data_IF_720580483627
#
_entry.id   IF_720580483627
#
_cell.length_a   1.000
_cell.length_b   1.000
_cell.length_c   1.000
_cell.angle_alpha   90.00
_cell.angle_beta   90.00
_cell.angle_gamma   90.00
#
_symmetry.space_group_name_H-M   'P 1'
#
loop_
_entity.id
_entity.type
_entity.pdbx_description
1 polymer ?
#
# COMPACT_ATOMS: atom_id res chain seq x y z
N UNK A 1 -21.25 -23.63 -20.72
CA UNK A 1 -20.10 -23.28 -20.20
C UNK A 1 -19.92 -22.71 -18.43
N UNK A 2 -19.98 -23.68 -17.75
CA UNK A 2 -20.42 -23.71 -16.32
C UNK A 2 -18.97 -22.31 -16.30
N UNK A 3 -19.46 -20.86 -15.50
CA UNK A 3 -19.31 -19.77 -15.22
C UNK A 3 -18.98 -20.65 -13.33
N UNK A 4 -17.80 -21.05 -13.06
CA UNK A 4 -17.15 -21.87 -11.83
C UNK A 4 -17.47 -20.26 -11.12
N UNK A 5 -19.13 -19.93 -10.41
CA UNK A 5 -19.13 -19.37 -9.13
C UNK A 5 -18.06 -19.26 -7.72
N UNK A 6 -16.76 -19.36 -8.01
CA UNK A 6 -16.42 -19.17 -6.41
C UNK A 6 -16.30 -17.90 -5.94
N UNK A 7 -17.04 -18.10 -4.36
CA UNK A 7 -17.70 -16.73 -3.76
C UNK A 7 -16.46 -16.48 -3.47
N UNK A 8 -15.58 -17.23 -3.10
CA UNK A 8 -13.95 -16.24 -2.78
C UNK A 8 -13.25 -15.52 -4.13
N UNK A 9 -13.61 -15.72 -5.15
CA UNK A 9 -12.84 -15.08 -6.33
C UNK A 9 -14.18 -13.82 -6.77
N UNK A 10 -15.45 -13.86 -6.46
CA UNK A 10 -16.12 -12.70 -6.75
C UNK A 10 -15.81 -11.72 -5.51
N UNK A 11 -15.72 -12.22 -4.59
CA UNK A 11 -15.64 -11.31 -3.15
C UNK A 11 -13.98 -10.56 -3.49
N UNK A 12 -13.14 -11.64 -3.98
CA UNK A 12 -11.44 -10.54 -4.82
C UNK A 12 -11.97 -9.82 -4.88
N UNK A 13 -12.61 -9.89 -6.57
CA UNK A 13 -12.65 -8.72 -7.42
C UNK A 13 -13.47 -7.89 -6.90
N UNK A 14 -14.50 -8.07 -6.43
CA UNK A 14 -15.54 -7.09 -5.60
C UNK A 14 -14.10 -5.85 -5.01
N UNK A 15 -13.51 -6.67 -3.84
CA UNK A 15 -12.51 -5.62 -3.24
C UNK A 15 -11.53 -4.95 -4.25
N UNK A 16 -11.05 -6.05 -4.98
CA UNK A 16 -10.07 -5.38 -6.25
C UNK A 16 -10.67 -4.23 -6.83
N UNK A 17 -12.15 -4.23 -7.60
CA UNK A 17 -12.64 -3.18 -8.25
C UNK A 17 -13.04 -1.76 -6.80
N UNK A 18 -13.34 -2.13 -5.76
CA UNK A 18 -13.43 -0.80 -5.02
C UNK A 18 -12.12 -0.33 -4.49
N UNK A 19 -11.27 -1.02 -3.98
CA UNK A 19 -9.57 -0.25 -3.95
C UNK A 19 -8.99 0.44 -4.96
N UNK A 20 -8.79 -0.23 -6.28
CA UNK A 20 -8.48 0.33 -7.35
C UNK A 20 -8.91 1.54 -7.23
N UNK A 21 -10.21 2.01 -7.01
CA UNK A 21 -10.93 3.36 -7.09
C UNK A 21 -10.37 4.63 -5.67
N UNK A 22 -9.39 3.67 -5.23
CA UNK A 22 -8.80 5.02 -4.30
C UNK A 22 -7.70 5.31 -4.99
N UNK A 23 -7.40 5.13 -6.48
CA UNK A 23 -6.05 5.96 -6.81
C UNK A 23 -5.18 4.64 -7.45
N UNK A 24 -3.94 5.33 -7.99
CA UNK A 24 -3.07 4.10 -8.63
C UNK A 24 -2.17 3.71 -7.61
N UNK A 25 -2.70 3.26 -6.34
CA UNK A 25 -1.90 2.65 -5.17
C UNK A 25 -1.85 1.25 -5.91
N UNK A 26 -3.31 0.65 -6.12
CA UNK A 26 -3.28 -0.59 -5.84
C UNK A 26 -2.26 -1.45 -6.96
N UNK A 27 -1.53 -2.66 -6.22
CA UNK A 27 -0.96 -3.40 -7.49
C UNK A 27 -1.70 -4.60 -7.47
N UNK A 28 -2.58 -4.97 -8.41
CA UNK A 28 -3.07 -6.16 -8.81
C UNK A 28 -2.51 -7.45 -8.82
N UNK A 29 -1.33 -7.17 -9.47
CA UNK A 29 -0.73 -8.36 -9.67
C UNK A 29 0.22 -9.13 -8.57
N UNK A 30 0.11 -8.38 -7.59
CA UNK A 30 0.76 -8.90 -6.47
C UNK A 30 -0.57 -9.08 -5.02
N UNK A 31 -1.73 -8.83 -5.62
CA UNK A 31 -2.37 -9.24 -4.73
C UNK A 31 -3.09 -10.45 -4.60
N UNK A 32 -3.52 -11.17 -3.78
CA UNK A 32 -4.44 -12.67 -3.42
C UNK A 32 -5.72 -12.37 -2.71
N UNK A 33 -6.46 -13.44 -2.95
CA UNK A 33 -8.14 -12.85 -2.15
C UNK A 33 -7.86 -12.74 -0.53
N UNK A 34 -6.66 -12.39 0.43
CA UNK A 34 -6.73 -12.01 1.44
C UNK A 34 -5.58 -10.94 1.90
N UNK A 35 -4.90 -10.82 0.72
CA UNK A 35 -3.61 -9.85 0.66
C UNK A 35 -3.70 -8.85 -0.64
N UNK A 36 -3.35 -7.79 -0.01
CA UNK A 36 -3.48 -6.53 -1.33
C UNK A 36 -2.22 -5.87 -0.62
N UNK A 37 -1.96 -5.45 -1.59
CA UNK A 37 -0.59 -4.66 -1.78
C UNK A 37 -0.48 -3.11 -2.32
N UNK A 38 0.11 -2.50 -1.75
CA UNK A 38 -0.01 -0.87 -2.39
C UNK A 38 1.12 -0.38 -2.27
N UNK A 39 1.26 0.81 -3.27
CA UNK A 39 2.70 1.90 -3.32
C UNK A 39 2.38 3.03 -3.82
N UNK A 40 3.09 4.08 -3.87
CA UNK A 40 2.99 5.17 -4.22
C UNK A 40 4.42 5.57 -4.42
N UNK A 41 4.68 5.88 -5.83
CA UNK A 41 6.15 6.98 -5.99
C UNK A 41 5.86 8.40 -6.10
N UNK A 42 6.25 8.95 -4.23
CA UNK A 42 5.62 9.91 -3.78
C UNK A 42 6.88 11.28 -4.54
N UNK A 43 7.84 11.42 -4.91
CA UNK A 43 8.35 12.29 -4.83
C UNK A 43 10.07 11.37 -6.36
N UNK A 44 10.13 11.95 -7.41
CA UNK A 44 10.98 11.58 -8.02
C UNK A 44 12.59 11.89 -7.55
N UNK A 45 13.83 11.28 -7.83
CA UNK A 45 14.75 11.38 -7.28
C UNK A 45 15.66 12.54 -8.30
N UNK A 46 15.51 12.34 -9.46
CA UNK A 46 15.89 13.34 -10.35
C UNK A 46 14.95 13.18 -11.07
N UNK A 47 14.54 14.58 -11.90
CA UNK A 47 13.36 14.66 -12.88
C UNK A 47 14.59 15.06 -14.20
N UNK A 48 15.80 15.20 -14.51
CA UNK A 48 16.28 15.49 -15.76
C UNK A 48 16.56 13.46 -15.58
N UNK A 49 16.76 12.62 -15.41
CA UNK A 49 16.45 11.15 -15.82
C UNK A 49 15.34 10.51 -16.76
N UNK A 50 15.95 9.81 -17.59
CA UNK A 50 14.46 9.46 -18.87
C UNK A 50 13.84 8.93 -17.77
N UNK A 51 12.29 9.10 -18.12
CA UNK A 51 11.74 8.57 -17.30
C UNK A 51 11.23 6.91 -17.54
N UNK A 52 11.84 6.27 -17.61
CA UNK A 52 12.14 4.81 -17.72
C UNK A 52 13.02 4.49 -16.65
N UNK A 53 14.06 5.47 -16.23
CA UNK A 53 15.41 4.97 -15.22
C UNK A 53 14.96 5.45 -14.10
N UNK A 54 13.64 6.94 -13.83
CA UNK A 54 13.31 7.31 -12.72
C UNK A 54 13.40 6.91 -11.86
N UNK A 55 14.45 7.20 -10.63
CA UNK A 55 13.86 6.36 -9.32
C UNK A 55 12.81 7.40 -8.42
N UNK A 56 12.15 7.14 -7.25
CA UNK A 56 11.95 7.20 -6.31
C UNK A 56 11.04 7.23 -5.00
N UNK A 57 11.36 8.34 -4.17
CA UNK A 57 10.86 8.38 -3.01
C UNK A 57 9.76 8.06 -2.78
N UNK A 58 9.16 6.73 -1.63
CA UNK A 58 8.16 6.85 -1.62
C UNK A 58 7.69 5.74 -0.85
N UNK A 59 6.19 4.75 -0.43
CA UNK A 59 6.22 3.94 0.16
C UNK A 59 5.69 2.47 -0.11
N UNK A 60 5.52 1.21 0.25
CA UNK A 60 4.88 0.39 -0.08
C UNK A 60 4.02 0.06 1.22
N UNK A 61 2.37 -0.64 0.83
CA UNK A 61 1.99 -1.08 2.11
C UNK A 61 1.39 -2.32 1.79
N UNK A 62 1.54 -3.15 2.56
CA UNK A 62 0.97 -4.41 2.57
C UNK A 62 -0.29 -4.99 3.54
N UNK A 63 -1.45 -5.35 3.06
CA UNK A 63 -2.61 -5.66 4.06
C UNK A 63 -3.13 -6.70 3.83
N UNK A 64 -3.24 -7.92 4.86
CA UNK A 64 -3.41 -8.62 5.27
C UNK A 64 -4.94 -9.30 5.68
N UNK A 65 -5.66 -10.11 5.27
CA UNK A 65 -7.30 -10.15 6.24
C UNK A 65 -6.37 -11.08 7.09
N UNK A 66 -6.88 -10.90 8.49
CA UNK A 66 -6.27 -12.05 9.97
C UNK A 66 -7.71 -12.01 10.47
N UNK A 67 -8.56 -13.29 10.54
CA UNK A 67 -9.42 -13.77 10.53
C UNK A 67 -10.32 -12.80 10.19
N UNK A 68 -11.11 -11.67 10.22
CA UNK A 68 -11.96 -10.84 10.10
C UNK A 68 -11.52 -9.35 10.36
N UNK A 69 -10.19 -9.02 9.97
CA UNK A 69 -9.69 -7.84 10.22
C UNK A 69 -8.84 -7.29 9.53
N UNK A 70 -8.30 -6.63 8.62
CA UNK A 70 -7.35 -6.63 7.88
C UNK A 70 -6.36 -5.41 8.78
N UNK A 71 -4.84 -6.18 8.73
CA UNK A 71 -3.73 -5.85 9.52
C UNK A 71 -2.61 -5.40 8.44
N UNK A 72 -2.30 -4.20 8.30
CA UNK A 72 -1.43 -3.71 7.88
C UNK A 72 0.01 -3.39 8.14
N UNK A 73 0.93 -3.67 7.30
CA UNK A 73 2.46 -3.20 7.45
C UNK A 73 2.84 -2.30 6.33
N UNK A 74 3.90 -1.35 6.51
CA UNK A 74 4.13 0.01 5.61
C UNK A 74 6.05 0.09 5.95
N UNK A 75 6.22 0.26 4.63
CA UNK A 75 7.92 0.37 5.13
C UNK A 75 7.90 2.15 3.89
N UNK A 76 9.30 2.60 4.18
CA UNK A 76 9.29 3.30 3.00
C UNK A 76 10.36 3.31 2.37
N UNK A 77 11.24 4.52 1.72
CA UNK A 77 12.15 3.76 1.15
C UNK A 77 12.29 4.48 -0.88
N UNK A 78 13.21 3.54 -1.52
CA UNK A 78 13.38 4.17 -2.74
C UNK A 78 12.82 3.16 -3.78
N UNK A 79 12.13 2.99 -4.96
CA UNK A 79 11.79 2.69 -5.94
C UNK A 79 13.11 3.04 -6.79
N UNK A 80 13.46 2.22 -7.29
CA UNK A 80 14.71 1.89 -8.12
C UNK A 80 14.10 1.65 -9.43
N UNK A 81 15.22 1.41 -10.26
CA UNK A 81 15.50 1.37 -11.74
C UNK A 81 15.33 -0.06 -12.39
N UNK A 82 15.55 -1.16 -11.55
CA UNK A 82 15.31 -2.48 -11.58
C UNK A 82 13.63 -3.06 -11.67
N UNK A 83 12.63 -2.14 -10.51
CA UNK A 83 11.48 -2.56 -10.19
C UNK A 83 11.16 -2.55 -9.37
N UNK A 84 12.10 -2.53 -8.11
CA UNK A 84 11.90 -2.82 -6.89
C UNK A 84 11.93 -1.50 -5.73
N UNK A 85 11.56 -1.75 -4.69
CA UNK A 85 12.09 -1.37 -3.10
C UNK A 85 12.80 -1.66 -2.64
N UNK A 86 13.07 -0.63 -2.11
CA UNK A 86 14.19 -0.87 -1.30
C UNK A 86 14.16 -0.01 0.40
N UNK A 87 14.64 -0.56 1.14
CA UNK A 87 14.42 0.00 2.64
C UNK A 87 15.85 0.96 2.78
N UNK A 88 15.64 2.21 2.30
CA UNK A 88 16.69 3.14 2.19
C UNK A 88 16.46 4.16 2.95
N UNK A 89 17.24 5.34 3.46
CA UNK A 89 16.77 6.56 4.29
C UNK A 89 16.63 7.42 3.03
N UNK A 90 14.87 8.08 3.84
CA UNK A 90 14.52 9.36 2.58
C UNK A 90 15.48 10.74 3.34
N UNK A 91 15.76 11.60 2.32
CA UNK A 91 16.49 13.23 3.11
C UNK A 91 15.19 13.79 3.50
N UNK A 92 15.41 14.51 4.72
CA UNK A 92 15.07 15.12 5.55
C UNK A 92 14.14 16.11 4.98
N UNK A 93 14.01 16.78 4.32
CA UNK A 93 13.63 17.64 3.34
C UNK A 93 12.47 17.32 2.86
N UNK A 94 12.21 16.11 1.84
CA UNK A 94 11.51 15.05 1.39
C UNK A 94 10.81 14.09 2.52
N UNK A 95 10.80 13.71 3.77
CA UNK A 95 10.43 12.85 4.46
C UNK A 95 8.90 13.59 5.03
N UNK A 96 8.47 14.88 4.88
CA UNK A 96 7.15 15.11 4.98
C UNK A 96 6.38 14.89 3.87
N UNK A 97 6.74 15.14 2.06
CA UNK A 97 6.05 14.95 1.62
C UNK A 97 5.74 13.40 1.45
N UNK A 98 6.70 12.29 1.66
CA UNK A 98 6.64 11.30 1.69
C UNK A 98 5.26 10.68 2.78
N UNK A 99 6.01 10.94 3.71
CA UNK A 99 5.21 10.70 4.82
C UNK A 99 3.14 10.81 4.69
N UNK A 100 3.30 12.55 4.32
CA UNK A 100 2.37 12.91 3.90
C UNK A 100 1.16 12.12 3.07
N UNK A 101 1.87 11.69 1.86
CA UNK A 101 1.03 10.61 1.30
C UNK A 101 0.91 9.83 1.49
N UNK A 102 1.42 8.98 2.68
CA UNK A 102 1.13 7.93 3.25
C UNK A 102 -0.45 7.80 4.03
N UNK A 103 -0.27 9.20 4.62
CA UNK A 103 -1.52 9.69 5.80
C UNK A 103 -2.78 10.08 4.82
N UNK A 104 -2.77 10.48 3.47
CA UNK A 104 -3.38 11.27 2.73
C UNK A 104 -4.11 9.36 2.51
N UNK A 105 -3.38 8.37 2.00
CA UNK A 105 -3.51 7.14 1.33
C UNK A 105 -4.60 6.26 2.73
N UNK A 106 -3.99 6.37 3.99
CA UNK A 106 -4.52 5.72 4.96
C UNK A 106 -5.25 6.01 5.48
N UNK A 107 -6.03 7.68 5.15
CA UNK A 107 -7.32 8.40 5.79
C UNK A 107 -8.17 7.64 4.93
N UNK A 108 -8.24 7.87 3.41
CA UNK A 108 -8.82 7.37 2.42
C UNK A 108 -9.13 5.92 2.32
N UNK A 109 -7.92 4.76 2.61
CA UNK A 109 -8.33 3.31 2.27
C UNK A 109 -8.98 2.81 3.75
N UNK A 110 -9.41 3.56 4.98
CA UNK A 110 -9.88 3.54 6.01
C UNK A 110 -11.25 3.68 5.76
N UNK A 111 -11.70 4.64 5.39
CA UNK A 111 -12.74 5.15 5.09
C UNK A 111 -13.68 4.18 3.52
N UNK A 112 -12.74 3.65 2.77
CA UNK A 112 -13.08 2.69 2.10
C UNK A 112 -13.50 1.26 2.41
N UNK A 113 -12.39 0.61 3.53
CA UNK A 113 -12.86 -0.17 3.85
C UNK A 113 -14.28 -0.31 4.71
N UNK A 114 -14.33 0.53 6.06
CA UNK A 114 -15.45 0.60 6.40
C UNK A 114 -16.66 0.78 5.98
N UNK A 115 -16.83 2.00 5.10
CA UNK A 115 -17.94 2.44 4.44
C UNK A 115 -18.30 1.11 3.12
N UNK A 116 -17.34 0.58 2.42
CA UNK A 116 -17.76 0.01 1.18
C UNK A 116 -17.13 -1.37 1.57
N UNK A 117 -16.24 -1.91 1.99
CA UNK A 117 -16.19 -3.26 2.26
C UNK A 117 -16.53 -3.87 4.17
N UNK A 118 -17.28 -3.15 4.43
CA UNK A 118 -17.41 -3.28 6.39
C UNK A 118 -16.32 -4.48 6.83
N UNK A 119 -15.40 -3.62 6.70
CA UNK A 119 -13.72 -4.36 7.56
C UNK A 119 -12.87 -3.48 8.39
N UNK A 120 -12.77 -3.64 9.25
CA UNK A 120 -11.58 -3.17 10.05
C UNK A 120 -10.40 -2.97 10.04
N UNK A 121 -9.27 -2.30 10.11
CA UNK A 121 -8.18 -2.05 9.78
C UNK A 121 -7.25 -1.76 10.93
N UNK A 122 -6.11 -2.59 11.16
CA UNK A 122 -5.13 -2.21 12.14
C UNK A 122 -4.07 -2.29 11.80
N UNK A 123 -2.90 -2.05 12.17
CA UNK A 123 -1.66 -1.83 12.00
C UNK A 123 -0.92 -3.12 13.12
N UNK A 124 -0.47 -3.90 11.84
CA UNK A 124 0.25 -5.09 12.23
C UNK A 124 0.86 -5.28 13.28
N UNK A 125 1.12 -6.32 14.11
CA UNK A 125 1.98 -6.60 15.77
C UNK A 125 3.09 -6.20 15.59
N UNK A 126 3.55 -6.35 14.14
CA UNK A 126 5.30 -6.14 13.99
C UNK A 126 5.50 -4.26 13.69
N UNK A 127 5.12 -3.42 13.08
CA UNK A 127 4.64 -2.37 12.70
C UNK A 127 4.20 -1.92 14.29
N UNK A 128 3.03 -1.99 14.44
CA UNK A 128 3.01 -1.33 16.40
C UNK A 128 4.08 -1.23 16.69
N UNK A 129 5.21 -2.70 17.17
CA UNK A 129 6.23 -2.52 18.06
C UNK A 129 7.42 -2.04 17.35
N UNK A 130 7.52 -2.12 16.43
CA UNK A 130 8.44 -0.74 15.48
C UNK A 130 8.30 0.84 15.87
N UNK A 131 6.85 1.11 15.67
CA UNK A 131 6.56 2.48 15.96
C UNK A 131 6.88 2.74 17.26
N UNK A 132 6.45 1.59 18.12
CA UNK A 132 6.76 1.81 20.00
C UNK A 132 8.15 2.23 20.13
N UNK A 133 9.00 1.13 19.74
CA UNK A 133 10.40 1.64 19.98
C UNK A 133 11.16 2.98 18.77
N UNK A 134 10.16 3.29 18.16
CA UNK A 134 11.04 4.58 17.30
C UNK A 134 10.22 5.64 18.24
N UNK A 135 9.40 5.71 19.00
CA UNK A 135 8.60 6.68 20.08
C UNK A 135 9.24 6.65 21.55
N UNK A 136 10.73 6.23 21.54
CA UNK A 136 10.94 5.99 22.98
C UNK A 136 12.27 6.50 23.10
#
# INVERSE_FOLDING_TARGET
>A
MVIATDPNLIYFRKRIRILNALGPYLREHNCQPTSFYFDCFSVCIDANIEPAEREFYGWWLEMNLVDDTFEYQYQFGTYNKAGEWLITPIPKALQHNVTTSLTVFYEKLSVCLTEQLSFNLKPSSILAKTLILSAA
#
